data_IF_067498943154
#
_entry.id   IF_067498943154
#
_cell.length_a   1.000
_cell.length_b   1.000
_cell.length_c   1.000
_cell.angle_alpha   90.00
_cell.angle_beta   90.00
_cell.angle_gamma   90.00
#
_symmetry.space_group_name_H-M   'P 1'
#
loop_
_entity.id
_entity.type
_entity.pdbx_description
1 polymer ?
#
# COMPACT_ATOMS: atom_id res chain seq x y z
N UNK A 1 1.40 2.76 -3.16
CA UNK A 1 2.74 4.10 -1.93
C UNK A 1 4.18 2.82 -1.93
N UNK A 2 4.47 1.97 -1.95
CA UNK A 2 5.54 1.10 -1.72
C UNK A 2 6.40 1.08 -2.96
N UNK A 3 6.15 1.11 -4.37
CA UNK A 3 6.60 1.57 -5.28
C UNK A 3 7.46 2.69 -5.17
N UNK A 4 6.52 4.13 -5.30
CA UNK A 4 6.88 4.87 -4.98
C UNK A 4 7.89 5.59 -4.20
N UNK A 5 7.74 4.86 -2.46
CA UNK A 5 9.01 4.88 -1.26
C UNK A 5 10.16 4.51 -2.13
N UNK A 6 10.17 3.15 -2.60
CA UNK A 6 11.64 2.41 -2.82
C UNK A 6 12.17 3.15 -4.10
N UNK A 7 11.25 3.59 -4.95
CA UNK A 7 11.45 4.78 -6.66
C UNK A 7 11.72 2.99 -7.46
N UNK A 8 11.53 1.88 -7.36
CA UNK A 8 11.06 0.70 -8.15
C UNK A 8 10.19 -0.09 -8.10
N UNK A 9 10.28 -1.24 -9.06
CA UNK A 9 9.08 -2.20 -8.98
C UNK A 9 9.58 -3.47 -8.53
N UNK A 10 8.77 -3.95 -7.65
CA UNK A 10 9.54 -5.18 -6.88
C UNK A 10 9.77 -6.74 -8.05
N UNK A 11 11.21 -7.20 -8.29
CA UNK A 11 11.26 -8.05 -8.88
C UNK A 11 10.41 -9.58 -8.64
N UNK A 12 10.31 -10.01 -7.15
CA UNK A 12 9.14 -10.87 -7.31
C UNK A 12 8.63 -10.65 -5.54
N UNK A 13 7.43 -11.13 -5.52
CA UNK A 13 6.63 -11.47 -4.19
C UNK A 13 5.98 -12.42 -3.92
N UNK A 14 5.90 -12.84 -2.56
CA UNK A 14 5.01 -13.55 -1.98
C UNK A 14 3.84 -13.56 -0.77
N UNK A 15 2.69 -14.17 -0.91
CA UNK A 15 1.84 -13.69 -0.20
C UNK A 15 1.11 -15.00 0.86
N UNK A 16 1.12 -14.58 1.94
CA UNK A 16 0.37 -15.70 2.57
C UNK A 16 -0.54 -14.67 3.93
N UNK A 17 -2.04 -15.30 3.99
CA UNK A 17 -2.95 -15.13 4.48
C UNK A 17 -3.79 -16.01 5.23
N UNK A 18 -4.75 -15.79 6.13
CA UNK A 18 -5.71 -16.33 7.07
C UNK A 18 -7.15 -15.48 7.08
N UNK A 19 -7.98 -16.05 7.36
CA UNK A 19 -9.29 -15.61 7.85
C UNK A 19 -9.70 -16.19 9.13
N UNK A 20 -9.88 -15.37 10.57
CA UNK A 20 -10.32 -15.79 11.11
C UNK A 20 -11.97 -15.54 11.56
N UNK A 21 -12.51 -14.46 10.43
CA UNK A 21 -13.57 -14.10 10.64
C UNK A 21 -14.50 -14.85 9.91
N UNK A 22 -15.67 -15.58 10.49
CA UNK A 22 -16.27 -16.69 9.28
C UNK A 22 -17.23 -15.74 8.65
N UNK A 23 -17.84 -14.75 8.69
CA UNK A 23 -18.80 -13.96 7.88
C UNK A 23 -17.54 -13.16 6.23
N UNK A 24 -16.56 -12.69 6.71
CA UNK A 24 -15.85 -12.54 5.84
C UNK A 24 -15.11 -14.00 5.04
N UNK A 25 -15.24 -14.94 5.98
CA UNK A 25 -14.77 -16.26 5.29
C UNK A 25 -15.62 -16.89 4.24
N UNK A 26 -17.05 -16.69 4.59
CA UNK A 26 -18.32 -16.97 3.82
C UNK A 26 -18.16 -16.38 2.78
N UNK A 27 -17.38 -15.34 2.43
CA UNK A 27 -16.94 -14.55 0.96
C UNK A 27 -15.67 -15.20 0.12
N UNK A 28 -15.42 -16.05 0.75
CA UNK A 28 -14.24 -16.34 -0.01
C UNK A 28 -13.19 -15.39 0.02
N UNK A 29 -13.31 -14.46 1.01
CA UNK A 29 -11.99 -13.50 1.32
C UNK A 29 -11.25 -13.94 2.84
N UNK A 30 -10.09 -12.96 3.12
CA UNK A 30 -9.30 -13.35 4.23
C UNK A 30 -9.56 -11.57 4.70
N UNK A 31 -9.21 -11.86 6.43
CA UNK A 31 -8.91 -10.84 7.01
C UNK A 31 -7.23 -10.34 8.03
N UNK A 32 -6.06 -11.61 7.36
CA UNK A 32 -5.05 -10.80 7.61
C UNK A 32 -4.17 -11.24 6.59
N UNK A 33 -2.92 -10.41 6.02
CA UNK A 33 -2.14 -10.79 4.98
C UNK A 33 -0.83 -10.28 4.94
N UNK A 34 -0.32 -10.84 5.07
CA UNK A 34 1.76 -10.99 4.64
C UNK A 34 2.09 -10.88 3.34
N UNK A 35 2.34 -9.80 2.73
CA UNK A 35 3.02 -9.99 1.63
C UNK A 35 4.41 -9.49 1.83
N UNK A 36 5.52 -10.11 0.94
CA UNK A 36 6.43 -10.37 1.30
C UNK A 36 7.25 -9.83 -0.41
N UNK A 37 8.19 -8.79 -0.35
CA UNK A 37 8.46 -8.48 -1.79
C UNK A 37 10.26 -8.10 -1.83
N UNK A 38 10.44 -9.06 -3.12
CA UNK A 38 11.86 -8.02 -2.86
C UNK A 38 12.13 -7.34 -4.37
N UNK A 39 13.00 -6.40 -4.37
CA UNK A 39 13.19 -5.25 -5.40
C UNK A 39 14.74 -5.86 -6.05
N UNK A 40 14.69 -4.90 -7.10
CA UNK A 40 16.00 -5.09 -8.07
C UNK A 40 17.36 -4.15 -7.12
N UNK A 41 17.40 -3.12 -6.47
CA UNK A 41 18.27 -3.02 -5.88
C UNK A 41 19.04 -3.70 -4.99
N UNK A 42 17.68 -4.98 -4.10
CA UNK A 42 18.19 -5.45 -2.69
C UNK A 42 17.77 -5.55 -1.97
N UNK A 43 16.69 -4.32 -1.46
CA UNK A 43 15.99 -4.02 -1.03
C UNK A 43 14.41 -4.98 -0.48
N UNK A 44 14.26 -5.17 0.78
CA UNK A 44 13.12 -5.96 1.01
C UNK A 44 12.04 -5.07 1.50
N UNK A 45 10.93 -5.70 1.20
CA UNK A 45 9.46 -5.06 2.34
C UNK A 45 8.52 -5.97 2.34
N UNK A 46 8.19 -5.92 3.29
CA UNK A 46 6.19 -6.29 3.59
C UNK A 46 5.63 -5.84 3.24
N UNK A 47 4.29 -6.00 3.40
CA UNK A 47 3.09 -5.39 4.07
C UNK A 47 2.10 -6.17 4.97
N UNK A 48 2.06 -5.91 5.98
CA UNK A 48 1.25 -6.11 7.14
C UNK A 48 -0.33 -5.87 7.51
N UNK A 49 -1.43 -6.18 6.69
CA UNK A 49 -2.74 -5.62 6.65
C UNK A 49 -3.74 -6.69 7.38
N UNK A 50 -4.47 -6.66 8.48
CA UNK A 50 -5.01 -7.09 9.24
C UNK A 50 -6.56 -6.19 9.49
N UNK A 51 -7.74 -6.64 9.12
CA UNK A 51 -9.01 -6.07 8.91
C UNK A 51 -9.09 -5.78 10.82
N UNK A 52 -8.36 -6.65 11.38
CA UNK A 52 -8.43 -6.40 13.19
C UNK A 52 -7.78 -5.76 13.45
N UNK A 53 -8.11 -4.36 13.53
CA UNK A 53 -7.75 -3.57 14.51
C UNK A 53 -8.90 -2.61 15.37
N UNK A 54 -8.52 -3.01 16.33
CA UNK A 54 -9.79 -2.60 17.16
C UNK A 54 -9.29 -1.74 18.08
N UNK A 55 -8.34 -1.21 18.20
CA UNK A 55 -7.69 0.14 18.87
C UNK A 55 -7.60 1.78 17.52
N UNK A 56 -8.08 1.21 16.57
CA UNK A 56 -8.49 2.21 15.71
C UNK A 56 -8.05 1.95 14.22
N UNK A 57 -7.65 2.69 13.51
CA UNK A 57 -7.37 2.59 11.90
C UNK A 57 -5.29 3.12 11.54
N UNK A 58 -5.19 1.89 12.00
CA UNK A 58 -2.92 2.06 11.91
C UNK A 58 -2.68 2.00 10.19
N UNK A 59 -1.90 2.70 9.97
CA UNK A 59 -1.19 2.75 8.70
C UNK A 59 0.33 3.05 9.56
N UNK A 60 1.10 2.50 9.55
CA UNK A 60 2.54 3.01 9.80
C UNK A 60 3.53 2.19 8.36
N UNK A 61 4.46 3.70 8.30
CA UNK A 61 5.72 2.94 7.31
C UNK A 61 6.82 2.63 8.06
N UNK A 62 7.51 1.68 7.91
CA UNK A 62 8.80 1.91 8.56
C UNK A 62 10.44 1.69 7.94
N UNK A 63 11.10 2.16 7.29
CA UNK A 63 12.42 2.15 6.52
C UNK A 63 13.67 2.23 6.94
N UNK A 64 14.35 0.94 7.04
CA UNK A 64 15.40 0.31 7.63
C UNK A 64 16.61 1.16 6.58
N UNK A 65 17.93 1.97 6.92
CA UNK A 65 19.40 1.68 6.84
C UNK A 65 20.53 2.02 7.50
N UNK A 66 21.59 2.03 6.51
CA UNK A 66 22.80 2.02 7.50
C UNK A 66 22.76 2.61 8.35
N UNK A 67 22.22 3.82 8.78
CA UNK A 67 22.40 5.31 9.80
C UNK A 67 20.97 5.33 10.58
N UNK A 68 20.30 3.63 10.85
CA UNK A 68 19.30 4.09 11.54
C UNK A 68 17.53 3.31 10.93
N UNK A 69 16.71 4.27 11.46
CA UNK A 69 15.37 3.86 10.45
C UNK A 69 14.47 5.12 10.60
N UNK A 70 13.41 5.25 9.73
CA UNK A 70 12.63 6.09 9.72
C UNK A 70 11.47 5.53 9.49
N UNK A 71 10.16 6.47 10.57
CA UNK A 71 8.96 5.78 10.78
C UNK A 71 7.95 6.89 10.55
N UNK A 72 6.95 6.96 9.65
CA UNK A 72 5.56 7.73 9.30
C UNK A 72 4.83 6.90 10.41
N UNK A 73 4.42 7.24 11.44
CA UNK A 73 3.38 7.11 12.37
C UNK A 73 1.84 7.56 11.98
N UNK A 74 1.16 6.76 12.97
CA UNK A 74 -0.09 7.58 12.68
C UNK A 74 -0.26 8.57 13.52
N UNK A 75 -0.79 9.55 12.76
CA UNK A 75 -1.23 10.96 13.46
C UNK A 75 -2.27 10.53 14.89
N UNK A 76 -2.05 11.83 15.71
CA UNK A 76 -3.11 11.43 16.73
C UNK A 76 -3.93 13.07 16.68
N UNK A 77 -4.91 11.99 17.05
CA UNK A 77 -6.30 13.59 17.39
C UNK A 77 -5.77 14.56 17.62
N UNK A 78 -5.28 15.03 19.00
CA UNK A 78 -5.06 15.94 19.76
C UNK A 78 -3.23 15.91 20.21
N UNK A 79 -2.88 14.65 19.87
CA UNK A 79 -0.82 14.78 19.99
C UNK A 79 -0.76 14.63 21.79
N UNK A 80 -1.75 15.02 22.32
CA UNK A 80 -1.79 14.73 23.95
C UNK A 80 -0.95 13.43 24.65
N UNK A 81 -0.42 13.72 25.84
CA UNK A 81 0.38 12.66 26.24
C UNK A 81 0.68 13.25 28.09
N UNK A 82 0.07 11.92 28.71
CA UNK A 82 -0.23 12.13 30.14
C UNK A 82 0.71 11.00 30.38
N UNK A 83 1.34 12.16 32.02
CA UNK A 83 2.54 11.34 32.66
C UNK A 83 1.81 10.61 33.87
N UNK A 84 2.34 9.79 34.43
CA UNK A 84 1.69 9.11 35.39
C UNK A 84 0.85 7.91 35.42
N UNK A 85 1.66 7.28 34.46
CA UNK A 85 1.04 5.69 33.40
C UNK A 85 1.11 5.54 31.76
N UNK A 86 1.33 6.38 31.41
CA UNK A 86 2.35 6.68 30.07
C UNK A 86 0.94 6.23 29.50
N UNK A 87 0.11 7.33 29.36
CA UNK A 87 -1.43 7.22 28.21
C UNK A 87 -0.97 8.33 26.73
N UNK A 88 -1.17 7.70 25.93
CA UNK A 88 -1.36 8.88 24.61
C UNK A 88 -2.33 8.80 24.10
N UNK A 89 -2.84 9.72 23.23
CA UNK A 89 -3.94 10.04 22.65
C UNK A 89 -4.29 9.01 21.54
N UNK A 90 -5.43 9.05 21.11
CA UNK A 90 -5.97 7.50 20.16
C UNK A 90 -5.52 8.29 19.12
N UNK A 91 -5.22 7.23 18.40
CA UNK A 91 -5.61 7.29 16.46
C UNK A 91 -6.73 7.43 16.09
N UNK A 92 -6.85 7.90 14.82
CA UNK A 92 -8.19 7.85 13.99
C UNK A 92 -8.73 6.56 13.77
N UNK A 93 -10.48 6.64 13.74
CA UNK A 93 -10.63 5.44 13.77
C UNK A 93 -11.20 4.47 12.39
N UNK A 94 -10.94 5.73 11.46
CA UNK A 94 -11.48 5.14 9.77
C UNK A 94 -10.54 5.73 9.06
N UNK A 95 -10.37 5.68 8.16
CA UNK A 95 -9.47 5.80 6.76
C UNK A 95 -10.15 7.15 6.37
N UNK A 96 -11.22 8.16 6.71
CA UNK A 96 -11.66 8.78 6.03
C UNK A 96 -11.61 10.33 6.47
N UNK A 97 -11.71 9.99 8.30
CA UNK A 97 -11.19 11.06 9.19
C UNK A 97 -9.11 10.86 9.06
N UNK A 98 -8.92 9.83 9.36
CA UNK A 98 -6.99 9.78 8.92
C UNK A 98 -6.77 10.16 7.64
N UNK A 99 -7.25 10.77 6.21
CA UNK A 99 -6.49 10.83 5.20
C UNK A 99 -7.65 11.87 4.83
N UNK A 100 -8.26 12.85 5.81
CA UNK A 100 -8.97 13.75 5.03
C UNK A 100 -8.47 15.17 4.02
N UNK A 101 -7.21 15.73 5.36
CA UNK A 101 -6.91 16.16 4.15
C UNK A 101 -5.74 15.91 3.17
N UNK A 102 -5.50 14.60 3.23
CA UNK A 102 -5.27 13.93 1.71
C UNK A 102 -6.68 14.31 0.63
N UNK A 103 -7.31 13.60 1.34
CA UNK A 103 -8.41 13.66 0.24
C UNK A 103 -8.89 15.43 -0.34
N UNK A 104 -8.35 16.37 0.47
CA UNK A 104 -8.73 17.72 0.16
C UNK A 104 -7.73 18.28 -0.73
N UNK A 105 -6.72 17.73 -0.54
CA UNK A 105 -5.21 17.92 -1.66
C UNK A 105 -5.59 17.39 -2.51
N UNK A 106 -5.84 15.89 -2.73
CA UNK A 106 -6.43 15.44 -4.53
C UNK A 106 -6.78 16.35 -5.17
N UNK A 107 -8.05 16.51 -4.42
CA UNK A 107 -8.95 17.04 -5.13
C UNK A 107 -8.63 18.43 -5.51
N UNK A 108 -8.17 19.10 -4.60
CA UNK A 108 -7.76 20.33 -5.61
C UNK A 108 -6.72 20.40 -6.35
N UNK A 109 -5.44 19.45 -6.24
CA UNK A 109 -4.56 19.16 -7.35
C UNK A 109 -5.49 18.80 -8.86
N UNK A 110 -6.57 17.61 -8.55
CA UNK A 110 -6.95 17.77 -9.51
C UNK A 110 -7.74 19.12 -10.24
N UNK A 111 -8.50 19.45 -9.28
CA UNK A 111 -8.98 21.27 -9.60
C UNK A 111 -8.25 21.98 -10.43
N UNK A 112 -6.66 22.29 -10.09
CA UNK A 112 -5.39 23.05 -10.17
C UNK A 112 -5.24 22.19 -11.70
N UNK A 113 -5.20 21.33 -12.15
CA UNK A 113 -4.66 20.49 -13.58
C UNK A 113 -6.17 21.31 -14.50
N UNK A 114 -7.37 20.90 -14.21
CA UNK A 114 -8.45 21.11 -15.02
C UNK A 114 -8.56 22.45 -15.28
N UNK A 115 -7.75 23.64 -14.38
CA UNK A 115 -7.67 25.13 -14.42
C UNK A 115 -6.49 25.21 -15.27
N UNK A 116 -5.47 24.20 -15.52
CA UNK A 116 -4.51 24.99 -15.84
C UNK A 116 -3.50 25.26 -15.01
N UNK A 117 -4.11 25.49 -13.81
CA UNK A 117 -2.78 25.89 -12.40
C UNK A 117 -1.60 24.81 -12.31
N UNK A 118 -1.83 23.97 -12.65
CA UNK A 118 -0.91 23.27 -12.48
C UNK A 118 -0.57 22.01 -14.16
N UNK A 119 0.56 22.06 -14.09
CA UNK A 119 1.01 20.56 -15.69
C UNK A 119 1.09 19.30 -15.36
N UNK A 120 1.70 18.97 -14.26
CA UNK A 120 2.10 18.18 -14.35
C UNK A 120 0.65 17.01 -13.35
N UNK A 121 0.58 15.89 -13.57
CA UNK A 121 -0.03 15.20 -12.70
C UNK A 121 0.83 14.06 -11.53
N UNK A 122 0.52 14.06 -10.29
CA UNK A 122 1.37 13.37 -9.36
C UNK A 122 1.49 11.81 -9.53
N UNK A 123 0.85 11.34 -9.86
CA UNK A 123 0.23 9.50 -10.58
C UNK A 123 0.13 9.70 -11.77
N UNK A 124 0.98 8.93 -12.29
CA UNK A 124 0.51 8.83 -13.43
C UNK A 124 -0.65 7.20 -13.75
N UNK A 125 -1.28 7.42 -15.03
CA UNK A 125 -1.57 6.31 -15.54
C UNK A 125 -1.12 4.90 -15.09
N UNK A 126 0.37 4.63 -15.48
CA UNK A 126 1.17 3.50 -14.93
C UNK A 126 1.06 3.07 -14.00
N UNK A 127 1.23 4.15 -12.88
CA UNK A 127 0.93 3.86 -11.44
C UNK A 127 0.12 2.99 -11.10
N UNK A 128 -1.06 3.65 -11.55
CA UNK A 128 -2.39 2.64 -11.21
C UNK A 128 -2.07 1.61 -11.63
N UNK A 129 -2.03 1.34 -13.04
CA UNK A 129 -1.81 -0.14 -13.83
C UNK A 129 -0.75 -1.21 -12.98
N UNK A 130 0.30 -0.95 -12.89
CA UNK A 130 0.80 -1.62 -11.83
C UNK A 130 0.40 -1.90 -10.66
N UNK A 131 0.18 -0.75 -9.91
CA UNK A 131 -0.18 -1.29 -8.48
C UNK A 131 -1.28 -1.86 -8.53
N UNK A 132 -2.30 -2.37 -9.62
CA UNK A 132 -3.52 -3.30 -9.57
C UNK A 132 -2.67 -4.81 -10.01
N UNK A 133 -1.53 -4.64 -11.65
CA UNK A 133 -1.16 -6.15 -11.76
C UNK A 133 -0.38 -6.25 -10.62
N UNK A 134 0.33 -5.93 -9.96
CA UNK A 134 0.66 -5.96 -8.37
C UNK A 134 0.06 -6.67 -8.00
N UNK A 135 -1.51 -6.26 -7.28
CA UNK A 135 -2.34 -6.83 -6.55
C UNK A 135 -2.76 -8.01 -6.96
N UNK A 136 -2.86 -8.15 -8.04
CA UNK A 136 -3.53 -9.34 -8.44
C UNK A 136 -2.26 -10.69 -8.51
N UNK A 137 -0.91 -10.13 -9.09
CA UNK A 137 0.12 -10.99 -8.66
C UNK A 137 -0.16 -11.40 -7.22
N UNK A 138 -0.39 -10.64 -6.24
CA UNK A 138 -0.36 -11.37 -4.56
C UNK A 138 -1.51 -11.93 -4.28
N UNK A 139 -2.49 -11.64 -5.30
CA UNK A 139 -3.80 -12.87 -4.45
C UNK A 139 -3.48 -14.08 -5.62
N UNK A 140 -3.05 -14.39 -6.76
CA UNK A 140 -2.28 -15.15 -7.02
C UNK A 140 -1.25 -16.37 -6.56
N UNK A 141 -0.56 -15.31 -5.79
CA UNK A 141 0.79 -16.12 -4.87
C UNK A 141 -0.25 -16.33 -3.85
N UNK A 142 -1.52 -15.78 -3.13
CA UNK A 142 -2.44 -16.60 -1.96
C UNK A 142 -2.89 -17.47 -2.42
N UNK A 143 -3.63 -17.73 -3.72
CA UNK A 143 -4.10 -18.79 -3.70
C UNK A 143 -3.62 -19.85 -4.50
N UNK A 144 -2.09 -19.71 -4.82
CA UNK A 144 -1.49 -21.10 -5.34
C UNK A 144 -0.23 -21.27 -4.34
N UNK A 145 -0.42 -20.68 -3.18
CA UNK A 145 0.36 -20.76 -2.34
C UNK A 145 2.42 -20.40 -2.54
N UNK A 146 2.39 -20.05 -3.72
CA UNK A 146 3.75 -19.88 -4.80
C UNK A 146 3.92 -18.57 -4.45
N UNK A 147 5.95 -18.64 -4.99
CA UNK A 147 6.27 -17.57 -5.05
C UNK A 147 6.35 -16.60 -6.49
N UNK A 148 5.82 -15.69 -6.58
CA UNK A 148 5.82 -15.02 -8.40
C UNK A 148 6.61 -14.27 -8.10
N UNK A 149 7.11 -14.74 -9.54
CA UNK A 149 8.43 -14.10 -10.19
C UNK A 149 7.52 -12.45 -11.36
N UNK A 150 7.62 -11.01 -11.09
CA UNK A 150 6.38 -10.53 -11.40
C UNK A 150 6.83 -10.41 -13.14
N UNK A 151 7.83 -10.26 -13.33
CA UNK A 151 7.59 -10.00 -15.24
C UNK A 151 7.43 -11.60 -15.66
N UNK A 152 7.06 -12.11 -15.21
CA UNK A 152 6.70 -13.48 -15.80
C UNK A 152 5.10 -13.08 -15.74
N UNK A 153 4.71 -13.36 -14.60
CA UNK A 153 3.20 -12.96 -14.14
C UNK A 153 2.48 -11.69 -15.01
N UNK A 154 3.14 -10.66 -15.05
CA UNK A 154 2.83 -9.59 -16.49
C UNK A 154 2.99 -9.91 -17.44
N UNK A 155 3.80 -10.69 -17.99
CA UNK A 155 3.20 -10.74 -19.22
C UNK A 155 2.66 -12.06 -19.34
N UNK A 156 2.56 -13.28 -18.60
CA UNK A 156 1.45 -14.45 -18.77
C UNK A 156 -0.03 -13.77 -18.17
N UNK A 157 -0.56 -12.75 -17.67
CA UNK A 157 -1.53 -12.63 -16.99
C UNK A 157 -2.05 -11.10 -17.82
N UNK A 158 -0.74 -9.93 -18.20
CA UNK A 158 -1.58 -9.01 -18.42
C UNK A 158 -0.34 -8.69 -20.16
N UNK A 159 -0.52 -9.09 -20.50
CA UNK A 159 0.84 -9.00 -22.02
C UNK A 159 0.24 -8.70 -23.33
N UNK A 160 -1.64 -8.45 -23.10
CA UNK A 160 -1.48 -7.54 -24.01
C UNK A 160 -1.59 -6.03 -23.52
N UNK A 161 -1.47 -5.59 -22.34
CA UNK A 161 -1.45 -4.06 -21.29
C UNK A 161 0.13 -3.96 -21.46
N UNK A 162 1.00 -4.50 -21.35
CA UNK A 162 2.98 -4.28 -20.88
C UNK A 162 2.83 -3.34 -22.34
N UNK A 163 3.17 -4.18 -23.88
CA UNK A 163 3.13 -2.91 -24.65
C UNK A 163 2.41 -1.43 -24.94
N UNK A 164 1.45 -1.29 -24.17
CA UNK A 164 0.79 -0.16 -24.71
C UNK A 164 1.64 0.84 -24.00
N UNK A 165 1.30 2.14 -24.68
CA UNK A 165 2.13 3.37 -24.79
C UNK A 165 1.92 3.64 -23.31
N UNK A 166 0.76 3.85 -22.40
CA UNK A 166 0.48 3.79 -21.10
C UNK A 166 1.30 3.29 -20.07
N UNK A 167 2.31 2.36 -20.42
CA UNK A 167 2.81 2.07 -19.22
C UNK A 167 4.71 2.81 -19.24
N UNK A 168 4.53 3.67 -20.33
CA UNK A 168 5.57 4.59 -20.45
C UNK A 168 5.72 5.92 -19.59
N UNK A 169 4.02 6.18 -19.62
CA UNK A 169 3.99 7.43 -19.46
C UNK A 169 4.16 7.94 -17.64
#
# INVERSE_FOLDING_TARGET
>A
MIRWIVGEDPVTLYTTAHVSDPDIKALDDVDTVYIVMKFPSGVLAHIDISRYCSYGYDQTVQIYGDSGNLISANPLKTGLIKNGGLERDEIFFSFDSRYADAYKEELAHFVNLIKGKTSTCCIKPCDTLKATMLCCAAEESHRTGKHIVVANYFKEAFGAYIDDPIMNE
#
